data_IF_674187574237
#
_entry.id   IF_674187574237
#
_cell.length_a   1.000
_cell.length_b   1.000
_cell.length_c   1.000
_cell.angle_alpha   90.00
_cell.angle_beta   90.00
_cell.angle_gamma   90.00
#
_symmetry.space_group_name_H-M   'P 1'
#
loop_
_entity.id
_entity.type
_entity.pdbx_description
1 polymer ?
#
# COMPACT_ATOMS: atom_id res chain seq x y z
N UNK A 1 -13.51 -6.16 -8.00
CA UNK A 1 -12.04 -6.43 -8.01
C UNK A 1 -11.18 -7.27 -7.12
N UNK A 2 -10.32 -8.45 -7.58
CA UNK A 2 -10.22 -9.57 -7.44
C UNK A 2 -9.10 -8.80 -6.06
N UNK A 3 -9.19 -8.66 -5.19
CA UNK A 3 -8.34 -8.10 -3.74
C UNK A 3 -6.80 -9.45 -3.79
N UNK A 4 -5.83 -9.10 -4.44
CA UNK A 4 -4.74 -10.61 -4.50
C UNK A 4 -4.13 -10.48 -2.66
N UNK A 5 -4.01 -11.57 -2.34
CA UNK A 5 -3.76 -12.02 -1.39
C UNK A 5 -2.19 -11.18 -0.95
N UNK A 6 -1.50 -10.75 -1.43
CA UNK A 6 -0.36 -10.01 -1.35
C UNK A 6 -0.34 -8.63 -1.21
N UNK A 7 -1.70 -7.94 -1.82
CA UNK A 7 -1.95 -6.92 -1.70
C UNK A 7 -2.71 -6.45 -0.23
N UNK A 8 -3.29 -7.45 0.28
CA UNK A 8 -3.81 -7.67 1.41
C UNK A 8 -2.78 -7.74 2.73
N UNK A 9 -1.95 -8.36 2.34
CA UNK A 9 -0.57 -8.70 2.95
C UNK A 9 0.53 -7.52 3.81
N UNK A 10 0.05 -6.25 2.58
CA UNK A 10 0.90 -5.28 2.35
C UNK A 10 0.19 -4.29 3.26
N UNK A 11 -1.01 -4.38 3.13
CA UNK A 11 -2.24 -3.61 3.69
C UNK A 11 -2.26 -3.76 5.27
N UNK A 12 -2.01 -5.11 5.60
CA UNK A 12 -2.08 -5.32 6.63
C UNK A 12 -0.68 -4.99 7.55
N UNK A 13 0.48 -4.79 6.90
CA UNK A 13 1.71 -4.47 7.50
C UNK A 13 1.31 -2.78 7.73
N UNK A 14 0.93 -2.12 6.87
CA UNK A 14 0.90 -0.51 6.52
C UNK A 14 0.29 -0.34 7.63
N UNK A 15 -1.09 -1.44 8.09
CA UNK A 15 -2.16 -1.01 9.16
C UNK A 15 -1.18 -1.20 10.46
N UNK A 16 -0.60 -2.36 10.61
CA UNK A 16 0.18 -2.62 11.47
C UNK A 16 1.43 -1.28 12.19
N UNK A 17 1.71 -0.73 11.18
CA UNK A 17 2.97 0.23 11.40
C UNK A 17 1.97 1.36 11.76
N UNK A 18 0.93 1.62 11.10
CA UNK A 18 -0.05 2.93 11.54
C UNK A 18 -0.82 2.67 13.01
N UNK A 19 -1.19 1.20 13.37
CA UNK A 19 -1.81 1.30 14.85
C UNK A 19 -0.02 1.28 15.53
N UNK A 20 0.88 1.04 15.63
CA UNK A 20 2.23 1.45 16.18
C UNK A 20 2.28 2.68 16.75
N UNK A 21 2.42 3.51 15.51
CA UNK A 21 2.07 4.76 15.41
C UNK A 21 1.11 6.08 16.11
N UNK A 22 0.18 5.47 16.15
CA UNK A 22 -0.75 6.12 16.95
C UNK A 22 -1.71 7.36 16.00
N UNK A 23 -1.12 6.95 14.95
CA UNK A 23 -1.13 8.32 13.94
C UNK A 23 -2.83 8.28 12.91
N UNK A 24 -3.39 8.94 13.09
CA UNK A 24 -4.99 8.81 12.07
C UNK A 24 -4.46 8.72 10.57
N UNK A 25 -5.28 8.26 9.84
CA UNK A 25 -5.47 8.27 8.15
C UNK A 25 -5.74 9.57 7.39
N UNK A 26 -6.46 10.58 8.28
CA UNK A 26 -6.45 12.11 7.70
C UNK A 26 -5.34 12.50 7.90
N UNK A 27 -4.49 12.58 9.06
CA UNK A 27 -3.07 13.27 8.80
C UNK A 27 -1.98 12.58 7.99
N UNK A 28 -2.17 10.93 7.80
CA UNK A 28 -1.19 10.52 6.80
C UNK A 28 -1.91 10.88 5.60
N UNK A 29 -3.16 10.86 4.85
CA UNK A 29 -3.91 11.22 3.89
C UNK A 29 -3.26 12.81 3.40
N UNK A 30 -3.06 13.59 4.42
CA UNK A 30 -3.18 15.03 4.18
C UNK A 30 -1.79 15.02 3.69
N UNK A 31 -0.75 14.17 4.51
CA UNK A 31 1.33 14.65 4.24
C UNK A 31 1.22 13.96 2.82
N UNK A 32 0.70 12.75 2.57
CA UNK A 32 0.89 11.78 1.28
C UNK A 32 -0.28 12.37 0.27
N UNK A 33 -0.55 13.43 -0.14
CA UNK A 33 -1.36 14.17 -0.82
C UNK A 33 -2.29 13.30 -1.45
N UNK A 34 -2.85 12.24 -0.53
CA UNK A 34 -4.22 11.29 -0.75
C UNK A 34 -5.58 11.59 0.21
N UNK A 35 -6.58 11.16 -0.39
CA UNK A 35 -7.38 10.98 0.25
C UNK A 35 -7.23 9.83 0.82
N UNK A 36 -8.27 10.19 2.13
CA UNK A 36 -8.58 9.26 3.25
C UNK A 36 -9.17 7.74 2.64
N UNK A 37 -10.11 7.30 2.05
CA UNK A 37 -10.01 6.62 0.98
C UNK A 37 -9.40 5.64 0.08
N UNK A 38 -8.97 6.67 -0.07
CA UNK A 38 -6.84 5.63 -0.97
C UNK A 38 -6.83 5.45 -0.14
N UNK A 39 -6.29 5.96 1.53
CA UNK A 39 -5.29 5.55 2.14
C UNK A 39 -6.20 4.30 2.56
N UNK A 40 -7.40 3.99 2.98
CA UNK A 40 -8.36 3.19 3.58
C UNK A 40 -8.01 1.84 2.73
N UNK A 41 -7.90 2.06 1.28
CA UNK A 41 -7.99 0.65 0.76
C UNK A 41 -6.66 0.47 0.30
N UNK A 42 -5.30 1.36 0.59
CA UNK A 42 -4.37 0.92 0.58
C UNK A 42 -3.79 0.17 1.66
N UNK A 43 -4.51 0.57 3.09
CA UNK A 43 -4.68 -0.28 4.61
C UNK A 43 -5.47 -1.81 4.38
N UNK A 44 -6.38 -1.81 3.77
CA UNK A 44 -7.38 -2.96 3.01
C UNK A 44 -6.53 -3.41 2.25
N UNK A 45 -5.63 -3.51 1.74
CA UNK A 45 -5.04 -4.09 0.59
C UNK A 45 -6.23 -4.34 -0.49
N UNK A 46 -7.09 -3.81 -1.04
CA UNK A 46 -8.05 -2.67 -2.31
C UNK A 46 -7.35 -2.60 -2.89
N UNK A 47 -6.51 -1.98 -3.10
CA UNK A 47 -5.30 -1.23 -4.01
C UNK A 47 -3.69 -1.07 -3.48
N UNK A 48 -2.69 -1.32 -4.37
CA UNK A 48 -1.52 -1.35 -4.05
C UNK A 48 -0.63 0.14 -4.80
N UNK A 49 -0.23 0.82 -4.00
CA UNK A 49 0.05 2.09 -4.65
C UNK A 49 1.00 1.65 -5.89
N UNK A 50 1.28 2.13 -6.75
CA UNK A 50 2.10 2.15 -7.89
C UNK A 50 3.56 2.36 -8.12
N UNK A 51 3.64 3.49 -6.93
CA UNK A 51 5.33 3.92 -6.59
C UNK A 51 5.83 3.75 -5.27
N UNK A 52 6.92 3.01 -5.06
CA UNK A 52 7.06 2.42 -4.02
C UNK A 52 7.25 3.85 -2.74
N UNK A 53 7.56 5.24 -3.48
CA UNK A 53 7.66 6.41 -2.71
C UNK A 53 6.52 6.64 -2.03
N UNK A 54 5.26 6.61 -2.15
CA UNK A 54 4.37 6.02 -1.54
C UNK A 54 4.19 5.68 0.31
N UNK A 55 4.22 4.33 -0.32
CA UNK A 55 4.64 3.26 1.08
C UNK A 55 5.80 3.67 1.24
N UNK A 56 7.26 3.85 1.14
CA UNK A 56 8.22 4.76 1.99
C UNK A 56 7.80 6.15 2.80
N UNK A 57 7.00 6.96 2.38
CA UNK A 57 6.63 7.85 2.79
C UNK A 57 5.79 7.95 4.22
N UNK A 58 4.93 7.59 3.93
CA UNK A 58 3.46 6.51 4.63
C UNK A 58 4.79 6.04 5.72
N UNK A 59 5.56 5.05 6.13
CA UNK A 59 5.80 3.91 6.98
C UNK A 59 7.21 4.83 7.05
N UNK A 60 7.92 6.35 6.73
CA UNK A 60 8.39 7.34 7.80
C UNK A 60 7.76 7.75 8.60
N UNK A 61 6.61 7.90 8.24
CA UNK A 61 5.76 8.79 8.51
C UNK A 61 5.23 8.25 9.93
N UNK A 62 4.57 6.94 9.95
CA UNK A 62 4.56 6.55 11.20
C UNK A 62 6.07 6.09 12.00
N UNK A 63 7.38 6.32 11.78
CA UNK A 63 8.13 5.91 12.07
C UNK A 63 8.90 4.82 11.91
N UNK A 64 8.97 3.95 11.23
CA UNK A 64 8.98 2.84 10.86
C UNK A 64 10.67 3.08 10.67
N UNK A 65 11.26 1.67 10.80
CA UNK A 65 13.08 1.85 10.87
C UNK A 65 13.20 1.28 9.88
N UNK A 66 14.60 1.17 9.08
CA UNK A 66 15.20 0.84 8.25
C UNK A 66 14.52 -0.99 7.66
N UNK A 67 14.50 -1.55 8.96
CA UNK A 67 14.63 -3.09 8.76
C UNK A 67 13.04 -3.12 8.28
N UNK A 68 12.25 -2.85 8.78
CA UNK A 68 11.01 -2.20 8.51
C UNK A 68 10.23 -2.42 7.04
N UNK A 69 10.88 -0.95 6.64
CA UNK A 69 10.63 -0.74 5.21
C UNK A 69 11.37 -1.54 4.35
N UNK A 70 12.57 -2.10 4.36
CA UNK A 70 13.05 -3.54 3.83
C UNK A 70 12.63 -4.62 3.50
N UNK A 71 11.45 -4.97 4.85
CA UNK A 71 10.52 -5.98 4.33
C UNK A 71 9.41 -5.74 4.04
N UNK A 72 8.77 -3.89 4.01
CA UNK A 72 7.78 -3.26 3.38
C UNK A 72 8.23 -3.45 1.53
N UNK A 73 9.31 -3.36 1.67
CA UNK A 73 9.46 -2.55 0.08
C UNK A 73 9.62 -4.57 -0.40
N UNK A 74 10.04 -5.38 -0.03
CA UNK A 74 9.99 -6.96 -0.69
C UNK A 74 8.74 -7.21 -1.32
N UNK A 75 7.34 -6.72 0.19
CA UNK A 75 5.79 -7.18 0.10
C UNK A 75 5.65 -6.55 -1.10
N UNK A 76 5.60 -5.34 -1.20
CA UNK A 76 5.32 -4.42 -2.06
C UNK A 76 5.70 -4.58 -3.20
N UNK A 77 6.69 -5.20 -4.06
CA UNK A 77 6.81 -5.52 -5.30
C UNK A 77 6.20 -6.88 -5.31
N UNK A 78 5.68 -8.28 -4.27
CA UNK A 78 5.26 -9.20 -4.78
C UNK A 78 3.84 -8.52 -5.07
N UNK A 79 3.26 -7.24 -4.46
CA UNK A 79 1.84 -6.92 -4.50
C UNK A 79 2.03 -6.26 -5.82
N UNK A 80 3.23 -5.32 -6.05
CA UNK A 80 2.84 -4.55 -7.08
C UNK A 80 3.21 -5.77 -8.45
N UNK A 81 3.50 -6.73 -8.51
CA UNK A 81 3.66 -7.78 -9.63
C UNK A 81 2.35 -8.37 -9.46
N UNK A 82 1.29 -9.03 -8.70
CA UNK A 82 0.76 -9.29 -8.48
C UNK A 82 -0.77 -8.29 -9.11
N UNK A 83 -0.35 -6.87 -8.46
CA UNK A 83 -1.45 -5.99 -9.64
C UNK A 83 -1.20 -5.99 -10.49
N UNK A 84 -0.05 -5.73 -11.51
CA UNK A 84 0.66 -5.51 -12.56
C UNK A 84 -0.59 -6.85 -13.24
N UNK A 85 -0.37 -7.83 -12.63
CA UNK A 85 -0.57 -9.23 -13.72
C UNK A 85 -2.32 -9.39 -13.95
N UNK A 86 -3.27 -8.31 -12.81
CA UNK A 86 -4.34 -8.21 -13.04
C UNK A 86 -4.75 -7.22 -13.85
N UNK A 87 -3.96 -5.97 -13.97
CA UNK A 87 -4.27 -4.96 -14.55
C UNK A 87 -4.46 -5.21 -16.47
N UNK A 88 -3.14 -6.80 -16.60
CA UNK A 88 -3.19 -6.78 -17.90
C UNK A 88 -4.39 -7.89 -18.23
N UNK A 89 -4.42 -8.59 -17.56
CA UNK A 89 -5.99 -9.50 -17.73
C UNK A 89 -7.07 -8.78 -18.30
N UNK A 90 -7.17 -7.58 -17.11
CA UNK A 90 -8.58 -6.68 -17.61
C UNK A 90 -8.47 -5.90 -18.41
N UNK A 91 -7.15 -5.53 -19.17
CA UNK A 91 -7.18 -4.39 -20.46
C UNK A 91 -7.05 -5.59 -21.70
N UNK A 92 -7.68 -7.01 -21.58
CA UNK A 92 -7.57 -7.62 -23.35
C UNK A 92 -8.82 -7.89 -23.69
N UNK A 93 -8.96 -6.81 -23.84
CA UNK A 93 -10.47 -6.38 -24.35
C UNK A 93 -11.03 -5.63 -24.94
N UNK A 94 -10.40 -5.19 -26.15
CA UNK A 94 -10.79 -4.44 -27.24
C UNK A 94 -9.92 -4.76 -28.48
N UNK A 95 -10.16 -5.44 -29.54
CA UNK A 95 -9.89 -5.84 -30.81
C UNK A 95 -11.33 -6.47 -31.39
#
# INVERSE_FOLDING_TARGET
MATTPEAQELGALLRRLKERSGRSYGVLAGRLHVSASTLHRYCNGDAVPAEFAAVERFARLCGAEREELIELHRRWIVADDARTRGRAATGTGTG
#
